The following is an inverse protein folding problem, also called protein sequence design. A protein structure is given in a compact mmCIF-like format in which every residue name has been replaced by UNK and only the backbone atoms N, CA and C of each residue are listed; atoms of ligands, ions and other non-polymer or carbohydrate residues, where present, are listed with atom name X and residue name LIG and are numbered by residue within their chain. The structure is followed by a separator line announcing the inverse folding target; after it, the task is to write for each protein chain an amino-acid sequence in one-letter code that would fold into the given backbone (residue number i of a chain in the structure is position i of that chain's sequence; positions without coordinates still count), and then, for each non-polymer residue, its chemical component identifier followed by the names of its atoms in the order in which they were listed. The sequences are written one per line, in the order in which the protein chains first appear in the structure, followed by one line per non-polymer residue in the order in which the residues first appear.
data_IF_281573966360
#
_entry.id   IF_281573966360
#
_cell.length_a   1.000
_cell.length_b   1.000
_cell.length_c   1.000
_cell.angle_alpha   90.00
_cell.angle_beta   90.00
_cell.angle_gamma   90.00
#
_symmetry.space_group_name_H-M   'P 1'
#
loop_
_entity.id
_entity.type
_entity.pdbx_description
1 polymer ?
#
# COMPACT_ATOMS: atom_id res chain seq x y z
N UNK A 1 11.24 7.72 14.41
CA UNK A 1 10.94 6.43 15.13
C UNK A 1 9.65 6.34 14.48
N UNK A 2 9.48 5.50 13.72
CA UNK A 2 8.32 4.96 12.92
C UNK A 2 8.15 4.17 13.43
N UNK A 3 6.75 4.02 14.00
CA UNK A 3 5.84 3.64 14.93
C UNK A 3 4.97 2.66 14.36
N UNK A 4 5.14 1.23 14.99
CA UNK A 4 4.21 -0.22 14.89
C UNK A 4 3.55 -0.16 13.90
N UNK A 5 3.76 -1.30 13.05
CA UNK A 5 2.85 -2.27 12.66
C UNK A 5 1.62 -2.26 13.57
N UNK A 6 0.71 -1.76 13.63
CA UNK A 6 -0.50 -2.59 14.35
C UNK A 6 -0.68 -3.55 14.26
N UNK A 7 -1.17 -4.68 15.12
CA UNK A 7 -1.15 -6.07 15.43
C UNK A 7 -2.45 -6.13 14.52
N UNK A 8 -2.00 -6.49 12.86
CA UNK A 8 -2.62 -7.68 12.18
C UNK A 8 -2.26 -8.92 13.28
N UNK A 9 -2.92 -9.53 13.69
CA UNK A 9 -2.76 -11.02 14.52
C UNK A 9 -2.00 -11.74 13.35
N UNK A 10 -0.98 -11.63 12.43
CA UNK A 10 -0.31 -12.63 11.98
C UNK A 10 0.15 -13.45 12.27
N UNK A 11 -0.81 -14.38 13.29
CA UNK A 11 -0.73 -15.26 14.41
C UNK A 11 -1.94 -16.22 13.39
N UNK A 12 -1.60 -17.19 12.52
CA UNK A 12 -1.75 -17.87 12.21
C UNK A 12 -1.31 -18.45 10.72
N UNK A 13 -0.64 -19.30 10.52
CA UNK A 13 0.21 -20.01 9.09
C UNK A 13 -0.70 -19.76 7.74
N UNK A 14 -1.83 -18.80 7.83
CA UNK A 14 -2.59 -18.24 6.60
C UNK A 14 -2.00 -17.38 5.27
N UNK A 15 -1.35 -17.90 4.64
CA UNK A 15 -1.23 -17.50 3.57
C UNK A 15 -2.04 -16.09 3.06
N UNK A 16 -1.11 -14.97 2.94
CA UNK A 16 -1.88 -13.82 2.82
C UNK A 16 -2.11 -13.38 1.09
N UNK A 17 -3.17 -12.70 0.64
CA UNK A 17 -2.99 -12.36 -0.56
C UNK A 17 -2.38 -10.43 -0.82
N UNK A 18 -1.00 -10.77 -1.40
CA UNK A 18 -0.90 -9.67 -1.45
C UNK A 18 -1.41 -8.74 -3.31
N UNK A 19 -1.29 -7.99 -3.19
CA UNK A 19 -2.31 -6.67 -4.44
C UNK A 19 -0.82 -5.92 -5.13
N UNK A 20 0.04 -6.09 -6.00
CA UNK A 20 0.62 -5.33 -6.36
C UNK A 20 -0.12 -3.95 -7.07
N UNK A 21 0.14 -2.96 -7.29
CA UNK A 21 -0.18 -1.48 -7.43
C UNK A 21 0.88 -0.78 -7.81
N UNK A 22 0.39 -0.61 -9.03
CA UNK A 22 1.19 0.30 -10.74
C UNK A 22 0.30 1.18 -10.99
N UNK A 23 0.70 2.48 -11.06
CA UNK A 23 -0.11 4.00 -11.57
C UNK A 23 0.95 4.78 -11.87
N UNK A 24 0.04 6.08 -12.51
CA UNK A 24 1.20 6.77 -12.85
C UNK A 24 1.01 7.94 -11.59
N UNK A 25 0.28 7.79 -11.19
CA UNK A 25 0.04 9.19 -9.79
C UNK A 25 -0.14 9.15 -8.49
N UNK A 26 0.27 9.41 -7.24
CA UNK A 26 -0.45 8.82 -6.05
C UNK A 26 -1.89 8.69 -6.15
N UNK A 27 -2.49 9.79 -6.70
CA UNK A 27 -4.36 9.48 -6.54
C UNK A 27 -4.33 8.41 -7.04
N UNK A 28 -4.03 7.61 -8.20
CA UNK A 28 -4.75 6.66 -8.74
C UNK A 28 -4.25 5.86 -8.02
N UNK A 29 -3.07 5.70 -7.31
CA UNK A 29 -2.60 4.59 -6.40
C UNK A 29 -3.17 4.44 -5.00
N UNK A 30 -3.57 5.50 -4.69
CA UNK A 30 -4.80 5.29 -3.72
C UNK A 30 -6.00 4.83 -4.02
N UNK A 31 -6.77 5.31 -5.15
CA UNK A 31 -8.18 4.46 -5.78
C UNK A 31 -7.80 3.11 -5.58
N UNK A 32 -6.46 2.47 -6.54
CA UNK A 32 -6.23 1.10 -6.75
C UNK A 32 -5.98 0.63 -5.04
N UNK A 33 -5.60 0.80 -3.99
CA UNK A 33 -6.03 0.81 -2.57
C UNK A 33 -7.22 0.02 -2.26
N UNK A 34 -7.91 1.63 -2.26
CA UNK A 34 -9.62 0.95 -1.93
C UNK A 34 -9.82 -0.10 -2.63
N UNK A 35 -9.89 0.06 -4.32
CA UNK A 35 -10.22 -1.49 -4.81
C UNK A 35 -9.56 -2.25 -4.61
N UNK A 36 -8.00 -2.76 -4.31
CA UNK A 36 -7.79 -3.95 -3.92
C UNK A 36 -8.20 -4.17 -2.70
N UNK A 37 -8.81 -3.68 -1.27
CA UNK A 37 -9.40 -3.98 0.08
C UNK A 37 -10.86 -4.58 -0.61
N UNK A 38 -11.62 -3.85 -1.58
CA UNK A 38 -13.09 -4.25 -2.02
C UNK A 38 -12.87 -5.78 -2.71
N UNK A 39 -11.70 -5.69 -3.27
CA UNK A 39 -11.30 -7.42 -3.77
C UNK A 39 -10.99 -8.42 -2.64
N UNK A 40 -10.62 -7.93 -1.69
CA UNK A 40 -10.61 -9.09 -0.72
C UNK A 40 -9.13 -9.08 -0.63
N UNK A 41 -7.97 -8.04 -0.70
CA UNK A 41 -6.33 -8.11 -0.43
C UNK A 41 -6.03 -7.74 0.99
N UNK A 42 -5.35 -8.41 1.31
CA UNK A 42 -4.90 -8.55 2.38
C UNK A 42 -3.50 -7.18 2.89
N UNK A 43 -2.56 -7.45 1.91
CA UNK A 43 -1.68 -6.49 1.58
C UNK A 43 -1.64 -6.01 0.57
N UNK A 44 -1.38 -4.66 0.19
CA UNK A 44 -0.98 -3.76 -1.24
C UNK A 44 0.51 -3.63 -0.85
N UNK A 45 0.67 -3.80 -2.57
CA UNK A 45 2.56 -3.64 -2.92
C UNK A 45 2.26 -2.63 -3.88
N UNK A 46 3.08 -1.33 -3.17
CA UNK A 46 2.66 -0.14 -3.77
C UNK A 46 4.18 0.32 -4.79
N UNK A 47 4.39 -0.20 -6.51
CA UNK A 47 5.33 -0.20 -7.13
C UNK A 47 5.85 1.31 -7.32
N UNK A 48 6.63 2.01 -6.37
CA UNK A 48 7.20 3.52 -6.47
C UNK A 48 8.11 3.78 -7.49
N UNK A 49 8.00 2.89 -8.19
CA UNK A 49 9.10 2.77 -9.67
C UNK A 49 8.18 3.06 -10.75
N UNK A 50 7.21 2.43 -10.85
CA UNK A 50 5.84 3.32 -11.75
C UNK A 50 4.86 4.68 -11.63
N UNK A 51 5.49 5.51 -10.23
CA UNK A 51 4.65 6.73 -10.40
C UNK A 51 5.76 7.77 -11.48
N UNK A 52 5.43 8.11 -12.41
CA UNK A 52 5.95 9.41 -13.66
C UNK A 52 6.45 10.56 -12.66
N UNK A 53 5.11 10.90 -11.80
CA UNK A 53 5.49 12.01 -10.75
C UNK A 53 5.54 11.79 -9.47
N UNK A 54 6.59 11.63 -8.98
CA UNK A 54 6.93 11.12 -7.26
C UNK A 54 7.98 12.18 -6.66
N UNK A 55 7.25 12.53 -5.60
CA UNK A 55 7.94 13.38 -4.75
C UNK A 55 7.90 12.75 -3.24
N UNK A 56 8.98 11.54 -2.74
CA UNK A 56 8.56 11.11 -2.07
C UNK A 56 8.23 11.31 -0.82
N UNK A 57 8.55 12.57 0.04
CA UNK A 57 7.99 13.11 1.20
C UNK A 57 7.04 13.21 1.29
N UNK A 58 6.10 13.60 0.47
CA UNK A 58 5.04 14.18 0.32
C UNK A 58 4.02 12.76 -0.08
N UNK A 59 4.11 12.37 -1.05
CA UNK A 59 3.21 10.53 -1.59
C UNK A 59 3.83 10.25 -0.83
N UNK A 60 4.59 9.58 -0.34
CA UNK A 60 4.63 8.31 0.93
C UNK A 60 3.91 8.59 1.93
N UNK A 61 3.80 9.78 2.67
CA UNK A 61 3.34 10.43 3.85
C UNK A 61 1.52 10.25 3.25
N UNK A 62 1.09 10.87 2.08
CA UNK A 62 -0.46 10.39 2.00
C UNK A 62 -0.60 9.16 1.56
N UNK A 63 -0.22 8.49 0.73
CA UNK A 63 0.05 6.66 0.67
C UNK A 63 -0.25 6.37 1.51
N UNK A 64 0.62 6.61 2.93
CA UNK A 64 0.98 5.81 4.38
C UNK A 64 -0.81 6.56 4.66
N UNK A 65 -1.06 7.40 4.97
CA UNK A 65 -2.01 7.84 5.26
C UNK A 65 -3.48 6.96 4.93
N UNK A 66 -3.75 7.10 3.92
CA UNK A 66 -5.06 7.31 2.93
C UNK A 66 -4.99 5.82 3.17
N UNK A 67 -4.17 4.46 2.71
CA UNK A 67 -4.24 3.33 2.71
C UNK A 67 -4.94 2.61 3.63
N UNK A 68 -6.22 1.70 2.95
CA UNK A 68 -6.92 1.39 4.46
C UNK A 68 -6.35 0.23 4.66
N UNK A 69 -5.54 -0.41 3.81
CA UNK A 69 -4.58 -2.10 4.15
C UNK A 69 -3.17 -1.61 4.61
N UNK A 70 -2.49 -2.84 5.26
CA UNK A 70 -1.13 -2.67 5.37
C UNK A 70 -0.33 -2.01 4.31
N UNK A 71 0.68 -1.96 4.19
CA UNK A 71 1.60 -1.52 2.65
C UNK A 71 3.19 -1.87 2.82
N UNK A 72 3.26 -2.76 1.57
CA UNK A 72 4.73 -3.14 1.12
C UNK A 72 5.11 -1.86 0.31
N UNK A 73 6.49 -1.41 0.61
CA UNK A 73 7.21 -0.59 -0.63
C UNK A 73 8.21 -1.08 -1.42
N UNK A 74 7.89 -1.39 -2.43
CA UNK A 74 8.94 -1.71 -3.37
C UNK A 74 8.94 -0.21 -4.83
N UNK A 75 10.53 -1.08 -4.96
CA UNK A 75 11.36 0.29 -5.79
C UNK A 75 11.87 -0.52 -6.57
#
# INVERSE_FOLDING_TARGET
KVQRVSEMEMRNNQTLICAPLMADTADQMVELMHKAKLKGADIVEIRLDHLNIFRPNVDIERLVRECPLPTLFTY
#
